data_IF_724330818622
#
_entry.id   IF_724330818622
#
_cell.length_a   1.000
_cell.length_b   1.000
_cell.length_c   1.000
_cell.angle_alpha   90.00
_cell.angle_beta   90.00
_cell.angle_gamma   90.00
#
_symmetry.space_group_name_H-M   'P 1'
#
loop_
_entity.id
_entity.type
_entity.pdbx_description
1 polymer ?
#
# COMPACT_ATOMS: atom_id res chain seq x y z
N UNK A 1 3.65 17.29 11.06
CA UNK A 1 3.53 15.68 10.36
C UNK A 1 1.97 14.94 11.30
N UNK A 2 1.28 14.22 11.11
CA UNK A 2 0.15 13.62 11.55
C UNK A 2 0.06 13.10 13.02
N UNK A 3 1.11 12.81 12.98
CA UNK A 3 1.66 12.45 14.95
C UNK A 3 1.74 13.57 15.60
N UNK A 4 2.40 14.43 15.31
CA UNK A 4 2.66 15.85 16.12
C UNK A 4 1.27 16.33 16.30
N UNK A 5 0.26 16.64 15.05
CA UNK A 5 -0.86 16.93 15.51
C UNK A 5 -1.86 16.53 16.22
N UNK A 6 -1.57 14.90 16.01
CA UNK A 6 -2.24 13.76 17.74
C UNK A 6 -1.31 14.78 18.68
N UNK A 7 -0.52 14.69 18.63
CA UNK A 7 -0.12 15.48 20.10
C UNK A 7 -0.56 16.87 20.74
N UNK A 8 -0.40 17.73 19.62
CA UNK A 8 -1.01 19.11 19.69
C UNK A 8 -2.70 18.96 19.81
N UNK A 9 -3.56 18.05 19.38
CA UNK A 9 -4.62 17.51 20.01
C UNK A 9 -4.58 17.37 21.59
N UNK A 10 -3.77 16.55 21.36
CA UNK A 10 -3.72 16.14 23.07
C UNK A 10 -3.67 17.07 24.46
N UNK A 11 -2.62 17.69 23.66
CA UNK A 11 -2.31 19.32 24.75
C UNK A 11 -3.42 20.05 24.79
N UNK A 12 -4.46 20.10 24.03
CA UNK A 12 -5.76 21.01 23.91
C UNK A 12 -5.32 22.23 22.82
N UNK A 13 -4.53 21.93 22.05
CA UNK A 13 -3.98 23.21 21.16
C UNK A 13 -4.87 23.59 20.00
N UNK A 14 -5.57 22.80 19.78
CA UNK A 14 -6.98 22.90 18.95
C UNK A 14 -8.34 22.97 19.11
N UNK A 15 -8.43 23.04 20.66
CA UNK A 15 -9.88 23.00 21.30
C UNK A 15 -10.43 24.03 20.29
N UNK A 16 -10.05 25.35 20.31
CA UNK A 16 -10.63 26.48 19.41
C UNK A 16 -11.00 26.51 17.91
N UNK A 17 -10.12 25.52 17.50
CA UNK A 17 -10.83 24.84 16.25
C UNK A 17 -11.70 23.86 16.06
N UNK A 18 -12.67 23.70 17.24
CA UNK A 18 -13.67 22.58 17.91
C UNK A 18 -13.06 21.18 17.62
N UNK A 19 -11.95 20.90 18.00
CA UNK A 19 -11.04 19.49 17.85
C UNK A 19 -10.38 19.22 19.90
N UNK A 20 -11.24 18.93 19.93
CA UNK A 20 -10.80 18.70 22.05
C UNK A 20 -9.87 17.35 21.79
N UNK A 21 -9.02 17.34 22.97
CA UNK A 21 -8.59 15.98 23.34
C UNK A 21 -9.12 14.49 23.50
N UNK A 22 -10.19 14.53 23.78
CA UNK A 22 -11.37 13.57 23.63
C UNK A 22 -12.19 13.91 22.71
N UNK A 23 -11.95 13.08 21.39
CA UNK A 23 -13.01 12.47 20.10
C UNK A 23 -13.84 11.82 19.97
N UNK A 24 -14.94 11.85 20.07
CA UNK A 24 -16.05 11.29 20.78
C UNK A 24 -17.41 11.74 19.35
N UNK A 25 -17.31 12.46 18.29
CA UNK A 25 -18.69 13.21 17.56
C UNK A 25 -18.23 13.53 16.08
N UNK A 26 -19.27 13.23 15.53
CA UNK A 26 -19.19 13.26 14.04
C UNK A 26 -18.79 14.56 13.75
N UNK A 27 -18.66 15.63 14.59
CA UNK A 27 -18.50 17.17 14.80
C UNK A 27 -17.24 17.32 14.71
N UNK A 28 -16.47 16.36 15.69
CA UNK A 28 -15.06 16.54 15.96
C UNK A 28 -14.25 16.03 14.95
N UNK A 29 -15.13 15.07 14.24
CA UNK A 29 -14.33 14.66 13.02
C UNK A 29 -14.52 15.40 12.27
N UNK A 30 -15.74 16.65 11.97
CA UNK A 30 -15.50 17.41 11.03
C UNK A 30 -14.62 18.13 10.61
N UNK A 31 -14.33 19.13 11.82
CA UNK A 31 -13.29 19.96 12.46
C UNK A 31 -11.88 19.20 12.13
N UNK A 32 -11.56 18.12 12.53
CA UNK A 32 -10.50 17.65 12.07
C UNK A 32 -10.35 17.79 10.68
N UNK A 33 -11.11 17.43 9.94
CA UNK A 33 -11.24 16.93 7.80
C UNK A 33 -11.12 18.56 7.85
N UNK A 34 -11.67 19.43 8.30
CA UNK A 34 -10.85 20.62 7.90
C UNK A 34 -9.47 21.36 8.56
N UNK A 35 -9.29 21.21 9.42
CA UNK A 35 -8.15 21.12 10.04
C UNK A 35 -6.60 20.56 8.76
N UNK A 36 -6.81 19.72 8.62
CA UNK A 36 -6.15 18.49 7.80
C UNK A 36 -6.32 19.17 6.69
N UNK A 37 -7.21 19.38 5.95
CA UNK A 37 -7.27 20.04 4.44
C UNK A 37 -6.68 21.92 4.62
N UNK A 38 -7.11 22.73 5.37
CA UNK A 38 -7.04 23.82 5.65
C UNK A 38 -5.59 24.21 5.99
N UNK A 39 -4.93 23.50 7.02
CA UNK A 39 -3.42 23.60 8.05
C UNK A 39 -2.73 22.80 7.90
N UNK A 40 -2.80 21.49 7.74
CA UNK A 40 -1.98 20.39 8.24
C UNK A 40 -1.42 19.99 6.51
N UNK A 41 -2.36 19.72 5.62
CA UNK A 41 -1.50 19.29 4.07
C UNK A 41 -1.07 20.44 3.30
N UNK A 42 -1.25 21.61 3.63
CA UNK A 42 -0.46 22.96 3.15
C UNK A 42 0.59 23.35 3.50
N UNK A 43 1.15 23.18 5.10
CA UNK A 43 2.17 23.35 5.71
C UNK A 43 3.14 22.42 5.15
N UNK A 44 3.16 20.83 4.05
CA UNK A 44 3.97 19.97 4.16
C UNK A 44 4.47 19.63 2.53
N UNK A 45 3.62 20.87 1.66
CA UNK A 45 3.56 20.61 0.49
C UNK A 45 3.96 19.36 -0.44
N UNK A 46 3.26 18.38 0.02
CA UNK A 46 3.18 17.28 -0.83
C UNK A 46 3.88 17.18 -2.63
N UNK A 47 2.94 17.81 -2.78
CA UNK A 47 2.80 17.77 -4.61
C UNK A 47 4.12 18.48 -5.18
N UNK A 48 5.00 19.53 -4.21
CA UNK A 48 6.41 19.74 -4.60
C UNK A 48 6.88 18.47 -4.71
N UNK A 49 7.03 17.55 -4.29
CA UNK A 49 7.78 16.35 -4.31
C UNK A 49 7.16 15.42 -5.66
N UNK A 50 6.86 15.91 -6.43
CA UNK A 50 6.13 15.36 -8.27
C UNK A 50 6.60 16.10 -9.17
N UNK A 51 6.12 17.78 -8.80
CA UNK A 51 6.29 18.80 -9.83
C UNK A 51 7.74 19.26 -10.17
N UNK A 52 7.89 19.88 -11.34
CA UNK A 52 8.92 20.52 -11.72
C UNK A 52 9.35 22.19 -11.14
N UNK A 53 10.21 22.29 -11.71
CA UNK A 53 10.82 23.86 -11.27
C UNK A 53 10.30 24.60 -12.69
N UNK A 54 9.37 25.25 -12.86
CA UNK A 54 8.99 25.82 -14.02
C UNK A 54 10.17 26.63 -14.48
N UNK A 55 10.69 27.75 -13.98
CA UNK A 55 11.40 28.92 -13.99
C UNK A 55 13.42 27.72 -14.67
N UNK A 56 13.31 27.01 -13.84
CA UNK A 56 14.64 26.84 -13.83
C UNK A 56 14.99 25.61 -15.24
N UNK A 57 13.62 25.22 -15.51
CA UNK A 57 13.51 24.36 -17.00
C UNK A 57 13.71 24.98 -17.93
N UNK A 58 12.82 26.13 -17.51
CA UNK A 58 12.47 27.20 -18.80
C UNK A 58 14.22 28.14 -19.17
N UNK A 59 14.54 28.34 -17.85
CA UNK A 59 15.93 29.05 -18.14
C UNK A 59 16.89 28.49 -19.28
N UNK A 60 17.44 26.91 -18.58
CA UNK A 60 17.81 26.25 -19.23
C UNK A 60 17.28 25.86 -20.95
N UNK A 61 15.85 25.28 -21.35
CA UNK A 61 15.42 25.79 -22.24
C UNK A 61 15.98 27.15 -23.21
N UNK A 62 15.92 27.86 -22.74
CA UNK A 62 16.33 28.82 -23.33
C UNK A 62 17.95 29.12 -23.45
N UNK A 63 18.70 28.96 -22.61
CA UNK A 63 19.92 28.20 -22.67
C UNK A 63 20.36 27.93 -24.15
N UNK A 64 20.00 26.51 -24.17
CA UNK A 64 20.21 25.52 -25.19
C UNK A 64 19.13 26.26 -26.60
N UNK A 65 18.30 26.20 -26.60
CA UNK A 65 17.70 27.39 -27.66
C UNK A 65 18.47 28.18 -28.51
N UNK A 66 19.00 29.21 -28.07
CA UNK A 66 19.64 30.42 -28.64
C UNK A 66 20.99 29.73 -28.86
N UNK A 67 21.54 28.11 -28.85
CA UNK A 67 22.59 27.82 -29.55
C UNK A 67 22.76 26.98 -29.94
N UNK A 68 20.96 26.54 -30.83
CA UNK A 68 20.77 25.54 -31.60
C UNK A 68 19.77 26.18 -32.67
N UNK A 69 20.13 25.68 -34.32
CA UNK A 69 19.00 25.99 -35.05
C UNK A 69 17.68 25.59 -34.53
N UNK A 70 16.48 26.13 -35.19
CA UNK A 70 15.09 25.71 -35.08
C UNK A 70 15.00 24.59 -36.07
N UNK A 71 14.39 23.19 -35.62
CA UNK A 71 14.46 22.06 -37.05
C UNK A 71 13.53 22.90 -38.11
N UNK A 72 13.24 22.44 -39.57
CA UNK A 72 13.09 22.76 -40.43
C UNK A 72 11.43 22.52 -40.11
N UNK A 73 10.33 23.16 -40.44
CA UNK A 73 9.24 23.10 -40.84
C UNK A 73 8.77 21.69 -41.00
N UNK A 74 8.25 20.69 -40.42
CA UNK A 74 7.24 19.76 -40.83
C UNK A 74 6.18 20.11 -41.57
N UNK A 75 5.58 18.49 -42.59
CA UNK A 75 4.02 18.84 -42.97
C UNK A 75 2.85 19.01 -42.16
N UNK A 76 3.45 18.20 -41.00
CA UNK A 76 2.62 17.47 -39.83
C UNK A 76 2.78 18.63 -38.78
N UNK A 77 1.50 19.48 -38.39
CA UNK A 77 1.79 20.41 -36.74
C UNK A 77 2.51 19.31 -35.58
N UNK A 78 3.14 19.27 -34.71
CA UNK A 78 3.65 19.46 -33.54
C UNK A 78 2.34 18.90 -32.55
N UNK A 79 2.87 17.37 -32.08
CA UNK A 79 2.08 16.92 -31.22
C UNK A 79 2.50 17.10 -29.77
N UNK A 80 1.94 18.12 -29.28
CA UNK A 80 2.69 18.76 -28.08
C UNK A 80 1.98 17.90 -26.70
N UNK A 81 1.39 16.68 -27.02
CA UNK A 81 1.40 15.73 -26.34
C UNK A 81 2.31 14.59 -25.79
N UNK A 82 2.93 14.50 -26.92
CA UNK A 82 4.28 13.59 -26.32
C UNK A 82 4.99 13.96 -25.50
N UNK A 83 5.07 15.30 -25.28
CA UNK A 83 5.67 15.91 -23.98
C UNK A 83 5.28 15.73 -22.80
N UNK A 84 6.03 14.66 -21.83
CA UNK A 84 6.03 13.97 -20.55
C UNK A 84 6.42 14.86 -19.57
N UNK A 85 5.81 14.76 -17.87
CA UNK A 85 6.58 15.03 -16.86
C UNK A 85 7.42 13.72 -16.50
N UNK A 86 8.95 13.98 -16.24
CA UNK A 86 9.19 13.00 -16.00
C UNK A 86 10.07 13.00 -13.98
N UNK A 87 9.20 12.05 -13.46
CA UNK A 87 9.14 11.91 -12.15
C UNK A 87 10.98 12.17 -11.57
N UNK A 88 11.22 12.85 -10.62
CA UNK A 88 12.29 12.69 -10.33
C UNK A 88 12.45 11.63 -9.36
N UNK A 89 13.40 10.20 -9.50
CA UNK A 89 13.43 8.82 -8.71
C UNK A 89 13.62 9.27 -7.19
N UNK A 90 14.51 9.77 -6.63
CA UNK A 90 14.18 10.15 -5.44
C UNK A 90 13.22 11.02 -4.76
N UNK A 91 12.63 11.63 -5.33
CA UNK A 91 11.48 12.23 -5.07
C UNK A 91 11.60 13.62 -4.22
N UNK A 92 12.75 14.26 -4.87
CA UNK A 92 13.05 15.50 -4.38
C UNK A 92 12.17 16.90 -5.18
N UNK A 93 12.26 17.70 -3.86
CA UNK A 93 10.96 18.74 -4.18
C UNK A 93 11.24 19.73 -5.27
N UNK A 94 10.10 19.88 -6.59
CA UNK A 94 10.36 20.57 -8.08
C UNK A 94 11.83 20.01 -8.51
N UNK A 95 12.48 18.52 -8.50
CA UNK A 95 13.17 18.35 -9.07
C UNK A 95 12.51 17.14 -10.21
N UNK A 96 11.01 16.88 -10.58
CA UNK A 96 10.82 16.57 -11.79
C UNK A 96 11.20 16.96 -12.91
N UNK A 97 10.97 16.68 -13.83
CA UNK A 97 11.78 17.19 -15.34
C UNK A 97 11.10 16.46 -16.68
N UNK A 98 11.38 17.14 -17.82
CA UNK A 98 11.02 17.00 -18.98
C UNK A 98 12.15 16.20 -20.34
N UNK A 99 11.59 16.10 -21.08
CA UNK A 99 13.19 15.66 -22.03
C UNK A 99 13.09 16.57 -23.14
N UNK A 100 14.08 17.29 -22.79
CA UNK A 100 14.74 19.20 -22.97
C UNK A 100 14.80 18.71 -24.33
N UNK A 101 15.41 17.62 -25.09
CA UNK A 101 15.77 17.14 -26.68
C UNK A 101 14.43 17.38 -27.37
N UNK A 102 13.37 16.56 -26.86
CA UNK A 102 12.25 16.51 -27.46
C UNK A 102 11.51 17.70 -27.17
N UNK A 103 11.87 18.79 -26.38
CA UNK A 103 10.71 19.94 -25.80
C UNK A 103 11.82 21.08 -26.98
N UNK A 104 13.07 20.92 -26.81
CA UNK A 104 13.62 21.78 -28.23
C UNK A 104 12.93 21.37 -29.62
N UNK A 105 12.54 20.00 -29.93
CA UNK A 105 12.16 19.57 -31.32
C UNK A 105 10.81 20.52 -31.53
N UNK A 106 10.16 20.40 -30.17
CA UNK A 106 8.61 20.66 -30.55
C UNK A 106 8.40 22.10 -29.99
N UNK A 107 9.29 22.83 -29.35
CA UNK A 107 8.81 24.46 -29.26
C UNK A 107 9.92 25.16 -29.40
N UNK A 108 11.06 24.85 -30.00
CA UNK A 108 12.17 25.85 -30.55
C UNK A 108 12.21 25.82 -32.17
N UNK A 109 10.60 26.48 -32.45
CA UNK A 109 10.60 26.69 -33.90
C UNK A 109 10.37 27.64 -34.84
N UNK A 110 10.97 27.76 -35.87
CA UNK A 110 10.62 29.26 -36.58
C UNK A 110 8.80 29.64 -36.59
N UNK A 111 8.79 30.60 -36.63
CA UNK A 111 7.63 31.29 -36.15
C UNK A 111 7.38 32.54 -37.60
N UNK A 112 6.27 32.30 -38.18
CA UNK A 112 5.95 33.63 -38.99
C UNK A 112 5.48 34.79 -38.73
N UNK A 113 4.94 35.19 -36.90
CA UNK A 113 4.47 36.29 -36.35
C UNK A 113 5.72 37.08 -35.82
N UNK A 114 7.09 36.51 -36.28
CA UNK A 114 8.61 37.47 -35.53
C UNK A 114 9.48 37.97 -36.32
N UNK A 115 9.69 38.48 -36.24
CA UNK A 115 11.01 39.42 -37.16
C UNK A 115 12.57 39.52 -36.89
N UNK A 116 12.60 39.14 -35.31
CA UNK A 116 13.88 39.30 -35.23
C UNK A 116 14.28 37.77 -34.35
N UNK A 117 14.86 37.23 -33.71
CA UNK A 117 15.54 35.81 -33.55
C UNK A 117 15.27 35.98 -31.70
N UNK A 118 15.25 37.22 -31.06
CA UNK A 118 14.96 37.92 -29.41
C UNK A 118 13.65 37.38 -29.23
N UNK A 119 12.51 37.83 -30.10
CA UNK A 119 11.18 37.92 -30.10
C UNK A 119 10.80 35.84 -30.66
N UNK A 120 10.86 35.55 -31.32
CA UNK A 120 10.98 34.34 -31.50
C UNK A 120 11.21 33.02 -30.58
N UNK A 121 13.11 33.78 -29.87
CA UNK A 121 13.20 32.55 -28.45
C UNK A 121 12.01 32.87 -27.77
N UNK A 122 11.64 34.42 -27.43
CA UNK A 122 10.68 34.41 -26.40
C UNK A 122 9.10 34.02 -26.33
N UNK A 123 8.87 33.96 -27.93
CA UNK A 123 7.54 33.39 -27.22
C UNK A 123 7.66 31.74 -27.18
N UNK A 124 8.35 31.25 -28.68
CA UNK A 124 8.85 29.78 -27.75
C UNK A 124 9.10 29.38 -26.38
N UNK A 125 9.83 30.26 -25.62
CA UNK A 125 10.25 29.73 -24.38
C UNK A 125 8.90 30.07 -23.79
N UNK A 126 7.98 31.40 -23.71
CA UNK A 126 6.61 31.73 -23.17
C UNK A 126 5.58 30.30 -23.14
N UNK A 127 5.65 29.89 -25.18
CA UNK A 127 4.30 28.33 -25.11
C UNK A 127 5.01 27.39 -24.37
N UNK A 128 6.54 26.93 -24.23
CA UNK A 128 7.45 25.54 -23.81
C UNK A 128 6.83 26.27 -21.65
N UNK A 129 6.64 27.23 -21.65
CA UNK A 129 6.03 27.79 -20.05
C UNK A 129 5.04 27.26 -19.56
N UNK A 130 4.26 27.88 -21.01
CA UNK A 130 2.58 27.28 -20.14
C UNK A 130 2.26 25.74 -20.60
N UNK A 131 3.17 25.19 -21.42
CA UNK A 131 3.14 23.79 -21.19
C UNK A 131 3.85 22.86 -19.81
N UNK A 132 4.66 23.35 -19.63
CA UNK A 132 5.17 22.91 -18.37
C UNK A 132 4.27 23.25 -17.29
N UNK A 133 3.47 24.50 -17.32
CA UNK A 133 2.65 24.69 -16.20
C UNK A 133 1.60 23.63 -16.27
N UNK A 134 0.74 23.46 -17.59
CA UNK A 134 -0.28 22.27 -18.07
C UNK A 134 0.09 21.09 -17.45
N UNK A 135 1.35 20.66 -17.53
CA UNK A 135 1.91 19.30 -16.87
C UNK A 135 1.76 19.22 -15.46
N UNK A 136 2.81 20.26 -14.60
CA UNK A 136 2.25 20.56 -13.59
C UNK A 136 0.83 20.44 -12.59
N UNK A 137 -0.02 21.03 -13.44
CA UNK A 137 -1.24 21.11 -13.19
C UNK A 137 -1.83 20.16 -13.19
N UNK A 138 -1.98 19.12 -14.06
CA UNK A 138 -2.53 18.07 -14.65
C UNK A 138 -2.13 16.96 -13.46
N UNK A 139 -0.62 16.88 -12.94
CA UNK A 139 0.25 16.65 -11.85
C UNK A 139 -0.30 16.46 -10.32
N UNK A 140 0.04 17.40 -10.26
CA UNK A 140 -0.78 18.42 -9.09
C UNK A 140 -2.32 17.83 -8.70
N UNK A 141 -3.02 17.90 -9.87
CA UNK A 141 -4.72 17.34 -9.35
C UNK A 141 -4.77 16.20 -9.48
N UNK A 142 -3.55 15.10 -10.02
CA UNK A 142 -3.84 13.60 -9.72
C UNK A 142 -3.10 13.39 -7.72
N UNK A 143 -2.00 14.06 -7.61
CA UNK A 143 -2.07 14.24 -6.24
C UNK A 143 -3.01 14.37 -5.44
N UNK A 144 -3.39 15.93 -5.55
CA UNK A 144 -4.63 16.09 -5.84
C UNK A 144 -5.63 15.17 -4.89
N UNK A 145 -5.73 14.21 -5.59
CA UNK A 145 -6.92 12.82 -5.96
C UNK A 145 -6.60 12.07 -4.60
N UNK A 146 -5.32 11.72 -4.56
CA UNK A 146 -4.41 11.08 -3.84
C UNK A 146 -4.72 11.81 -1.93
N UNK A 147 -4.16 13.27 -2.01
CA UNK A 147 -4.36 13.72 -0.64
C UNK A 147 -5.84 13.87 -0.02
N UNK A 148 -6.72 13.51 -1.38
CA UNK A 148 -8.26 13.85 -0.40
C UNK A 148 -8.60 12.75 -0.39
N UNK A 149 -7.65 11.38 -0.75
CA UNK A 149 -8.68 10.27 -0.47
C UNK A 149 -7.11 9.55 0.77
N UNK A 150 -6.13 10.09 1.02
CA UNK A 150 -5.53 10.35 2.36
C UNK A 150 -6.14 10.55 3.49
N UNK A 151 -6.78 11.89 3.69
CA UNK A 151 -8.10 12.85 4.81
C UNK A 151 -9.29 11.89 5.08
N UNK A 152 -9.59 11.41 3.82
CA UNK A 152 -10.74 10.44 4.25
C UNK A 152 -10.47 9.09 4.79
N UNK A 153 -9.39 8.34 4.47
CA UNK A 153 -9.40 7.59 5.19
C UNK A 153 -8.75 7.55 6.78
N UNK A 154 -7.85 8.45 6.79
CA UNK A 154 -7.86 8.85 8.09
C UNK A 154 -8.77 9.40 9.22
N UNK A 155 -10.00 10.11 8.72
CA UNK A 155 -11.24 10.22 8.97
C UNK A 155 -11.84 8.94 9.06
N UNK A 156 -11.87 7.83 8.27
CA UNK A 156 -13.02 6.74 8.48
C UNK A 156 -11.89 5.97 9.42
N UNK A 157 -10.65 5.80 9.54
CA UNK A 157 -10.21 5.00 10.64
C UNK A 157 -10.41 5.96 12.64
N UNK A 158 -10.40 7.28 12.20
CA UNK A 158 -10.73 7.78 13.48
C UNK A 158 -12.10 7.70 13.59
N UNK A 159 -12.80 7.27 12.80
CA UNK A 159 -14.59 7.43 13.09
C UNK A 159 -14.67 5.86 13.74
N UNK A 160 -14.18 4.92 13.18
CA UNK A 160 -14.04 3.50 13.85
C UNK A 160 -13.35 3.31 14.92
N UNK A 161 -12.50 3.99 15.29
CA UNK A 161 -11.71 3.83 16.63
C UNK A 161 -12.07 4.57 18.05
N UNK A 162 -13.16 5.75 17.56
CA UNK A 162 -13.27 6.77 18.53
C UNK A 162 -14.87 7.16 18.30
N UNK A 163 -15.54 6.66 17.35
CA UNK A 163 -17.48 7.08 17.34
C UNK A 163 -17.86 6.05 17.14
N UNK A 164 -17.80 5.58 15.93
CA UNK A 164 -18.70 3.91 15.28
C UNK A 164 -18.78 3.06 16.37
N UNK A 165 -19.89 2.96 16.49
CA UNK A 165 -20.71 1.96 17.76
C UNK A 165 -20.03 0.77 18.05
N UNK A 166 -19.61 0.05 17.36
CA UNK A 166 -19.04 -1.67 16.79
C UNK A 166 -17.52 -1.56 17.02
N UNK A 167 -17.60 -0.10 17.02
CA UNK A 167 -15.82 -0.21 17.34
C UNK A 167 -14.95 0.22 18.70
N UNK A 168 -13.68 0.27 18.68
CA UNK A 168 -13.25 0.74 20.03
C UNK A 168 -13.89 1.48 20.99
N UNK A 169 -14.03 2.73 20.36
CA UNK A 169 -14.65 3.74 21.20
C UNK A 169 -13.54 4.37 21.93
N UNK A 170 -12.32 5.06 21.84
CA UNK A 170 -11.36 5.31 22.58
C UNK A 170 -11.59 6.76 22.10
N UNK A 171 -12.28 7.84 23.45
CA UNK A 171 -12.00 9.16 23.04
C UNK A 171 -10.75 10.00 22.66
N UNK A 172 -10.11 9.50 24.03
CA UNK A 172 -9.06 10.28 24.26
C UNK A 172 -7.89 9.94 23.34
N UNK A 173 -7.48 10.94 23.31
CA UNK A 173 -5.79 11.38 22.10
C UNK A 173 -4.49 11.33 23.18
N UNK A 174 -4.10 10.03 22.93
CA UNK A 174 -2.63 9.96 23.72
C UNK A 174 -1.57 9.93 22.50
N UNK A 175 -0.21 9.90 22.98
CA UNK A 175 1.03 9.57 22.14
C UNK A 175 0.49 7.82 22.10
N UNK A 176 0.22 7.02 22.94
CA UNK A 176 0.06 5.39 22.66
C UNK A 176 -1.68 5.00 21.77
N UNK A 177 -2.34 6.19 21.89
CA UNK A 177 -3.59 6.11 20.81
C UNK A 177 -3.76 7.34 20.12
N UNK A 178 -2.97 7.23 18.76
CA UNK A 178 -2.53 8.70 18.26
C UNK A 178 -4.29 9.17 17.57
N UNK A 179 -4.21 10.10 16.88
CA UNK A 179 -5.61 9.92 15.96
C UNK A 179 -5.54 9.21 14.95
N UNK A 180 -3.70 9.10 14.40
CA UNK A 180 -3.80 8.57 13.08
C UNK A 180 -2.87 7.28 13.47
N UNK A 181 -2.79 6.12 13.32
CA UNK A 181 -1.72 5.20 13.77
C UNK A 181 -0.05 5.27 12.86
N UNK A 182 0.78 5.13 13.60
CA UNK A 182 2.07 5.38 13.18
C UNK A 182 2.12 4.30 12.02
N UNK A 183 2.67 4.86 10.40
CA UNK A 183 2.78 4.07 8.83
C UNK A 183 4.58 3.87 9.23
N UNK A 184 5.30 3.87 9.89
CA UNK A 184 6.83 4.10 9.80
C UNK A 184 7.59 4.43 11.19
N UNK A 185 8.07 3.74 11.34
CA UNK A 185 8.91 3.23 12.14
C UNK A 185 10.26 4.11 11.94
N UNK A 186 10.82 5.45 13.11
CA UNK A 186 12.00 5.80 12.73
C UNK A 186 12.62 5.91 14.08
N UNK A 187 14.15 5.99 14.23
CA UNK A 187 15.11 6.12 15.18
C UNK A 187 14.99 7.61 15.95
N UNK A 188 13.56 8.70 15.74
CA UNK A 188 14.03 10.07 16.17
C UNK A 188 12.66 10.34 15.45
N UNK A 189 11.99 10.65 17.02
CA UNK A 189 10.61 11.47 16.42
C UNK A 189 10.47 12.43 15.99
N UNK A 190 11.42 12.98 15.68
CA UNK A 190 11.81 14.07 15.10
C UNK A 190 12.41 14.52 13.73
N UNK A 191 11.65 13.59 12.95
CA UNK A 191 12.25 13.24 11.39
C UNK A 191 12.32 14.54 10.64
N UNK A 192 13.40 15.19 9.79
CA UNK A 192 13.58 16.05 9.06
C UNK A 192 13.27 14.84 7.79
N UNK A 193 12.86 15.52 6.62
CA UNK A 193 12.43 14.97 5.26
C UNK A 193 14.01 15.48 4.99
N UNK A 194 15.05 15.75 5.05
CA UNK A 194 16.75 15.36 5.04
C UNK A 194 17.18 13.88 5.02
N UNK A 195 16.57 13.08 5.72
CA UNK A 195 16.91 12.12 5.89
C UNK A 195 16.73 10.93 5.47
N UNK A 196 15.71 11.22 4.24
CA UNK A 196 15.84 10.37 3.40
C UNK A 196 16.32 10.57 2.00
N UNK A 197 17.26 11.55 2.32
CA UNK A 197 18.25 11.64 1.03
C UNK A 197 20.12 11.68 1.85
N UNK A 198 19.95 11.20 2.99
CA UNK A 198 20.97 10.30 4.00
C UNK A 198 21.41 8.79 3.70
N UNK A 199 22.39 8.51 3.93
CA UNK A 199 22.61 7.37 4.36
C UNK A 199 21.58 6.93 5.95
N UNK A 200 20.63 7.40 6.60
CA UNK A 200 20.15 7.02 7.40
C UNK A 200 18.51 7.20 6.78
N UNK A 201 18.26 7.07 5.91
CA UNK A 201 17.37 6.76 5.09
C UNK A 201 16.70 5.05 5.54
N UNK A 202 17.58 4.18 5.32
CA UNK A 202 17.42 2.54 5.87
C UNK A 202 16.77 2.42 7.69
N UNK A 203 16.58 3.63 8.15
CA UNK A 203 16.29 3.52 9.50
C UNK A 203 14.87 3.97 9.52
N UNK A 204 14.29 4.75 8.62
CA UNK A 204 12.67 4.66 8.54
C UNK A 204 11.96 4.09 7.73
N UNK A 205 11.96 2.73 8.81
CA UNK A 205 11.14 1.38 8.13
C UNK A 205 9.38 1.56 8.16
N UNK A 206 8.98 1.23 6.92
CA UNK A 206 7.41 1.01 7.06
C UNK A 206 6.76 -0.12 7.73
N UNK A 207 5.68 0.18 8.32
CA UNK A 207 4.77 -0.58 9.04
C UNK A 207 4.09 -1.64 8.24
N UNK A 208 4.09 -3.38 8.19
CA UNK A 208 3.41 -4.09 7.76
C UNK A 208 1.41 -3.68 8.04
N UNK A 209 0.44 -4.24 7.79
CA UNK A 209 -0.67 -4.19 8.01
C UNK A 209 -1.29 -4.91 6.76
N UNK A 210 -2.94 -4.51 6.78
CA UNK A 210 -3.42 -5.28 5.42
C UNK A 210 -4.36 -4.07 4.92
N UNK A 211 -5.02 -3.83 3.52
CA UNK A 211 -5.45 -3.06 3.09
C UNK A 211 -6.93 -3.85 2.09
N UNK A 212 -7.55 -3.25 2.94
CA UNK A 212 -9.23 -3.74 2.12
C UNK A 212 -9.73 -4.02 1.12
N UNK A 213 -9.98 -5.45 0.78
CA UNK A 213 -9.95 -5.75 -1.29
C UNK A 213 -9.27 -5.39 -1.69
N UNK A 214 -7.81 -5.27 -1.33
CA UNK A 214 -6.62 -5.49 -2.20
C UNK A 214 -6.46 -7.11 -2.66
N UNK A 215 -5.77 -6.90 -4.23
CA UNK A 215 -5.21 -7.67 -4.84
C UNK A 215 -4.27 -8.69 -3.91
N UNK A 216 -4.48 -10.13 -3.29
CA UNK A 216 -3.31 -10.81 -2.85
C UNK A 216 -1.91 -10.65 -3.34
N UNK A 217 -1.79 -10.77 -5.02
CA UNK A 217 -1.34 -11.44 -5.76
C UNK A 217 -0.34 -9.82 -5.80
N UNK A 218 -0.79 -8.94 -5.54
CA UNK A 218 -0.24 -7.14 -5.30
C UNK A 218 0.81 -6.63 -4.19
N UNK A 219 2.08 -6.42 -4.58
CA UNK A 219 2.70 -6.00 -3.63
C UNK A 219 2.41 -4.50 -2.80
N UNK A 220 1.54 -4.17 -2.12
CA UNK A 220 1.28 -2.69 -1.59
C UNK A 220 2.25 -1.88 -1.36
N UNK A 221 3.11 -2.32 -1.00
CA UNK A 221 4.16 -1.46 -0.91
C UNK A 221 5.51 -1.22 -1.79
N UNK A 222 5.03 -1.87 -3.15
CA UNK A 222 5.43 -1.46 -4.69
C UNK A 222 5.95 0.12 -4.26
N UNK A 223 6.90 0.55 -5.29
CA UNK A 223 7.32 1.69 -5.71
C UNK A 223 5.85 2.46 -7.11
N UNK A 224 4.95 1.54 -7.48
CA UNK A 224 3.67 2.14 -8.48
C UNK A 224 2.69 2.17 -7.41
N UNK A 225 2.72 1.67 -6.01
CA UNK A 225 1.70 1.71 -5.14
C UNK A 225 1.88 2.89 -4.25
N UNK A 226 0.32 3.25 -4.29
CA UNK A 226 0.15 4.57 -3.85
C UNK A 226 -0.62 4.33 -2.32
N UNK A 227 -0.42 2.95 -1.82
CA UNK A 227 -1.58 2.56 -0.09
C UNK A 227 -1.05 3.50 0.82
N UNK A 228 0.27 3.76 0.94
CA UNK A 228 0.77 4.92 1.94
C UNK A 228 0.39 6.19 1.71
N UNK A 229 0.57 6.27 0.78
CA UNK A 229 0.39 7.94 0.54
C UNK A 229 -1.23 8.07 0.69
N UNK A 230 -2.16 7.29 0.57
CA UNK A 230 -3.84 7.31 0.89
C UNK A 230 -4.46 6.93 1.78
N UNK A 231 -3.21 6.75 2.60
CA UNK A 231 -3.62 5.74 4.21
C UNK A 231 -4.48 4.66 3.63
N UNK A 232 -4.68 3.84 2.79
CA UNK A 232 -5.43 3.21 2.92
C UNK A 232 -4.83 1.69 3.90
N UNK A 233 -4.01 1.78 3.89
CA UNK A 233 -3.29 0.73 4.89
C UNK A 233 -3.68 0.97 6.25
N UNK A 234 -4.16 -0.57 6.44
CA UNK A 234 -4.59 -0.74 8.39
C UNK A 234 -3.63 -1.40 8.42
N UNK A 235 -2.67 -0.46 9.46
CA UNK A 235 -1.38 -0.38 9.85
C UNK A 235 -0.77 -1.11 11.30
N UNK A 236 -0.13 -1.85 11.31
CA UNK A 236 0.18 -2.18 12.36
C UNK A 236 1.49 -1.93 13.07
N UNK A 237 1.28 -0.99 14.27
CA UNK A 237 2.65 0.05 14.52
C UNK A 237 3.48 -0.85 15.21
N UNK A 238 3.25 -2.13 15.51
CA UNK A 238 4.13 -3.16 16.18
C UNK A 238 5.21 -4.04 15.35
N UNK A 239 4.94 -4.24 13.57
CA UNK A 239 5.33 -4.79 13.20
C UNK A 239 5.99 -3.87 11.58
N UNK A 240 7.22 -3.96 11.34
CA UNK A 240 8.21 -3.61 10.38
C UNK A 240 7.85 -4.12 9.04
N UNK A 241 7.35 -4.34 7.36
CA UNK A 241 7.25 -4.92 6.67
C UNK A 241 8.34 -4.98 6.37
N UNK A 242 9.28 -6.40 5.62
CA UNK A 242 10.19 -7.07 5.51
C UNK A 242 10.44 -6.79 3.90
N UNK A 243 11.19 -6.64 3.44
CA UNK A 243 11.89 -6.02 1.64
C UNK A 243 13.04 -7.15 1.68
N UNK A 244 11.94 -8.10 1.07
CA UNK A 244 13.01 -9.56 -0.03
C UNK A 244 13.44 -9.00 -1.17
N UNK A 245 13.23 -8.22 -1.72
CA UNK A 245 13.15 -8.00 -3.29
C UNK A 245 12.41 -9.13 -4.39
N UNK A 246 13.37 -9.00 -5.63
CA UNK A 246 12.45 -10.07 -6.25
C UNK A 246 13.31 -11.69 -6.16
N UNK A 247 14.55 -11.45 -5.73
CA UNK A 247 15.62 -12.33 -5.59
C UNK A 247 16.66 -12.52 -3.92
N UNK A 248 16.80 -13.64 -3.93
CA UNK A 248 17.98 -13.15 -2.52
C UNK A 248 19.01 -12.11 -2.69
N UNK A 249 19.50 -12.50 -3.95
CA UNK A 249 20.58 -10.94 -3.98
C UNK A 249 20.44 -9.79 -3.36
N UNK A 250 19.12 -8.91 -3.34
CA UNK A 250 18.67 -7.79 -3.55
C UNK A 250 18.68 -7.46 -1.95
N UNK A 251 18.69 -9.16 -0.83
CA UNK A 251 18.83 -8.46 0.59
C UNK A 251 19.20 -9.74 0.90
N UNK A 252 20.86 -9.99 0.41
CA UNK A 252 21.21 -11.41 0.79
C UNK A 252 21.11 -11.27 2.44
N UNK A 253 21.06 -10.82 3.75
CA UNK A 253 21.10 -11.32 4.79
C UNK A 253 19.75 -11.46 5.46
N UNK A 254 18.64 -10.73 4.71
CA UNK A 254 17.25 -11.14 5.23
C UNK A 254 16.74 -12.55 4.78
N UNK A 255 17.11 -12.59 3.29
CA UNK A 255 16.58 -14.29 2.96
C UNK A 255 17.84 -15.38 3.48
N UNK A 256 19.13 -15.54 4.02
CA UNK A 256 19.60 -16.08 4.70
C UNK A 256 19.10 -16.37 6.57
N UNK A 257 18.60 -14.97 6.69
CA UNK A 257 18.17 -15.26 8.11
C UNK A 257 16.69 -16.00 8.54
N UNK A 258 15.93 -15.58 7.51
CA UNK A 258 14.63 -16.25 7.53
C UNK A 258 14.78 -17.38 6.83
N UNK A 259 15.84 -18.16 5.80
CA UNK A 259 16.25 -19.18 5.55
C UNK A 259 16.18 -19.89 6.87
N UNK A 260 17.31 -19.56 7.83
CA UNK A 260 17.59 -20.05 8.95
C UNK A 260 16.84 -20.18 9.82
N UNK A 261 15.94 -19.29 10.36
CA UNK A 261 14.66 -19.31 10.91
C UNK A 261 14.02 -20.35 10.70
N UNK A 262 13.11 -20.36 9.45
CA UNK A 262 12.47 -21.70 8.72
C UNK A 262 12.81 -22.91 8.64
N UNK A 263 14.49 -23.16 8.33
CA UNK A 263 15.01 -24.61 8.43
C UNK A 263 14.99 -25.25 10.19
N UNK A 264 15.64 -23.88 11.23
CA UNK A 264 15.65 -24.54 12.73
C UNK A 264 14.03 -24.76 13.03
N UNK A 265 13.05 -24.02 12.81
CA UNK A 265 11.53 -24.30 12.56
C UNK A 265 11.37 -26.01 12.11
N UNK A 266 11.36 -25.99 11.17
CA UNK A 266 11.15 -27.27 10.24
C UNK A 266 11.94 -28.71 11.14
N UNK A 267 13.89 -28.33 11.64
CA UNK A 267 14.08 -28.87 12.67
C UNK A 267 13.32 -29.98 13.70
N UNK A 268 12.56 -28.69 14.14
CA UNK A 268 12.02 -28.52 15.39
C UNK A 268 10.38 -28.97 15.66
N UNK A 269 9.62 -29.15 14.82
CA UNK A 269 8.14 -29.04 14.31
C UNK A 269 7.54 -29.98 13.21
N UNK A 270 6.96 -31.00 13.09
CA UNK A 270 6.38 -31.66 12.06
C UNK A 270 5.59 -30.57 11.13
N UNK A 271 5.30 -29.73 11.42
CA UNK A 271 4.24 -28.56 10.64
C UNK A 271 4.98 -27.19 10.63
N UNK A 272 4.17 -25.89 9.96
CA UNK A 272 4.08 -24.74 10.25
C UNK A 272 2.60 -24.18 10.04
N UNK A 273 2.19 -23.53 10.27
CA UNK A 273 1.51 -22.33 9.98
C UNK A 273 1.46 -20.96 9.75
N UNK A 274 1.03 -20.79 8.84
CA UNK A 274 1.23 -19.98 7.92
C UNK A 274 0.41 -18.73 7.83
N UNK A 275 0.83 -17.87 8.72
CA UNK A 275 0.09 -16.77 9.10
C UNK A 275 -0.56 -15.38 7.77
N UNK A 276 -1.40 -15.03 7.81
CA UNK A 276 -1.43 -14.12 6.67
C UNK A 276 -0.77 -14.68 4.95
N UNK A 277 -0.99 -15.87 4.91
CA UNK A 277 -0.42 -16.37 3.98
C UNK A 277 -0.51 -15.66 2.45
N UNK A 278 -1.42 -15.12 2.12
CA UNK A 278 -2.36 -14.40 0.77
C UNK A 278 -1.24 -12.80 0.98
N UNK A 279 -0.99 -12.29 1.93
CA UNK A 279 0.22 -11.47 2.00
C UNK A 279 1.64 -11.67 1.61
N UNK A 280 2.03 -12.70 1.49
CA UNK A 280 3.53 -12.73 1.22
C UNK A 280 3.54 -13.06 -0.13
N UNK A 281 4.52 -12.61 -0.51
CA UNK A 281 5.15 -13.08 -2.14
C UNK A 281 5.09 -14.59 -2.44
N UNK A 282 4.14 -15.15 -3.11
CA UNK A 282 4.50 -16.26 -3.87
C UNK A 282 6.34 -16.99 -3.91
N UNK A 283 6.74 -15.94 -4.07
CA UNK A 283 7.98 -16.66 -4.59
C UNK A 283 9.37 -16.86 -3.60
N UNK A 284 8.68 -15.79 -2.47
CA UNK A 284 9.74 -16.00 -0.95
C UNK A 284 8.89 -17.17 -0.06
N UNK A 285 7.49 -17.39 0.01
CA UNK A 285 7.19 -18.22 0.47
C UNK A 285 7.61 -19.88 0.03
N UNK A 286 7.55 -20.02 -1.25
CA UNK A 286 8.07 -21.13 -2.27
C UNK A 286 9.29 -21.29 -1.80
N UNK A 287 10.18 -20.96 -1.64
CA UNK A 287 11.79 -20.62 -1.73
C UNK A 287 11.56 -21.62 0.25
N UNK A 288 11.24 -20.57 0.63
CA UNK A 288 11.35 -20.71 2.44
C UNK A 288 10.82 -21.98 2.69
N UNK A 289 9.66 -22.36 2.09
CA UNK A 289 9.14 -23.98 2.18
C UNK A 289 9.88 -24.87 1.73
N UNK A 290 10.12 -24.91 0.51
CA UNK A 290 11.30 -25.66 0.08
C UNK A 290 12.40 -26.18 0.67
N UNK A 291 12.94 -24.84 1.52
CA UNK A 291 14.03 -25.09 2.45
C UNK A 291 13.44 -25.72 3.71
N UNK A 292 12.64 -25.62 4.06
CA UNK A 292 11.89 -26.25 5.18
C UNK A 292 11.55 -27.71 4.65
N UNK A 293 11.04 -28.02 3.51
CA UNK A 293 11.03 -29.05 3.23
C UNK A 293 12.67 -30.40 2.81
N UNK A 294 13.29 -29.57 2.41
CA UNK A 294 14.80 -30.35 2.48
C UNK A 294 15.25 -30.73 3.72
N UNK A 295 15.00 -30.45 4.88
CA UNK A 295 15.02 -30.29 6.25
C UNK A 295 14.29 -31.78 6.91
N UNK A 296 12.93 -31.49 6.61
CA UNK A 296 11.46 -32.32 6.99
C UNK A 296 11.01 -32.89 5.57
N UNK A 297 10.89 -33.70 5.01
CA UNK A 297 10.37 -34.15 3.53
C UNK A 297 8.48 -34.04 3.83
N UNK A 298 8.52 -34.59 5.14
CA UNK A 298 7.07 -34.82 5.34
C UNK A 298 6.37 -33.74 6.38
N UNK A 299 6.92 -32.23 6.37
CA UNK A 299 6.32 -31.19 6.51
C UNK A 299 4.98 -30.81 6.67
N UNK A 300 4.14 -30.64 7.78
CA UNK A 300 2.76 -30.75 7.15
C UNK A 300 2.71 -28.72 7.16
N UNK A 301 1.89 -28.35 6.41
CA UNK A 301 1.97 -27.24 6.19
C UNK A 301 0.02 -26.57 6.67
N UNK A 302 -0.02 -25.80 7.85
CA UNK A 302 -1.27 -25.28 7.33
C UNK A 302 -1.34 -23.89 6.68
N UNK A 303 -2.40 -23.18 6.05
CA UNK A 303 -2.65 -21.71 5.87
C UNK A 303 -3.76 -20.95 6.08
N UNK A 304 -3.42 -20.03 6.76
CA UNK A 304 -4.58 -19.03 7.05
C UNK A 304 -4.55 -18.17 5.62
N UNK A 305 -5.37 -18.60 4.62
CA UNK A 305 -5.73 -17.69 3.01
C UNK A 305 -7.08 -18.07 2.84
N UNK A 306 -7.36 -16.74 2.67
CA UNK A 306 -8.40 -15.93 2.18
C UNK A 306 -8.46 -14.69 1.08
N UNK A 307 -8.59 -15.62 -0.37
CA UNK A 307 -8.14 -14.61 -1.69
C UNK A 307 -9.65 -14.32 -1.96
N UNK A 308 -10.65 -14.83 -1.15
CA UNK A 308 -12.18 -14.50 -2.14
C UNK A 308 -12.66 -14.84 -3.12
N UNK A 309 -11.47 -16.02 -3.64
CA UNK A 309 -11.99 -16.66 -4.95
C UNK A 309 -10.89 -18.17 -4.81
N UNK A 310 -11.15 -19.08 -4.97
CA UNK A 310 -11.77 -20.19 -4.83
C UNK A 310 -10.16 -20.50 -6.27
N UNK A 311 -10.02 -20.12 -7.16
CA UNK A 311 -8.83 -19.89 -8.28
C UNK A 311 -7.29 -19.32 -7.78
N UNK A 312 -7.66 -18.37 -6.72
CA UNK A 312 -6.44 -17.65 -6.00
C UNK A 312 -6.02 -18.74 -5.16
N UNK A 313 -6.84 -18.87 -4.24
CA UNK A 313 -6.60 -20.33 -3.52
C UNK A 313 -5.99 -20.97 -4.00
N UNK A 314 -6.23 -21.90 -4.80
CA UNK A 314 -5.48 -22.87 -5.94
C UNK A 314 -4.20 -22.43 -6.30
N UNK A 315 -4.12 -21.69 -6.64
CA UNK A 315 -2.62 -21.11 -7.00
C UNK A 315 -1.46 -20.95 -5.92
N UNK A 316 -1.98 -20.91 -5.09
CA UNK A 316 -1.23 -20.65 -3.28
C UNK A 316 -0.89 -21.87 -3.02
N UNK A 317 -2.03 -22.97 -3.04
CA UNK A 317 -2.00 -24.57 -2.49
C UNK A 317 -1.26 -25.01 -3.22
N UNK A 318 -1.32 -24.77 -4.58
CA UNK A 318 -0.57 -25.77 -5.19
C UNK A 318 1.13 -25.31 -5.47
N UNK A 319 1.35 -24.36 -5.37
CA UNK A 319 2.84 -23.48 -5.41
C UNK A 319 3.64 -23.92 -4.84
N UNK A 320 2.76 -23.24 -3.07
CA UNK A 320 3.49 -23.62 -1.94
C UNK A 320 3.27 -25.19 -1.72
N UNK A 321 2.19 -26.30 -2.12
CA UNK A 321 2.47 -27.41 -1.57
C UNK A 321 1.57 -27.55 0.06
N UNK A 322 0.89 -26.48 0.00
CA UNK A 322 0.07 -26.58 1.27
C UNK A 322 -0.93 -27.73 1.72
N UNK A 323 -0.96 -28.41 2.95
CA UNK A 323 -1.42 -29.44 3.15
C UNK A 323 -2.70 -28.95 3.49
N UNK A 324 -2.97 -28.14 3.98
CA UNK A 324 -4.58 -27.91 4.62
C UNK A 324 -4.80 -26.66 4.96
N UNK A 325 -5.83 -25.71 4.31
CA UNK A 325 -6.37 -24.61 4.23
C UNK A 325 -7.31 -24.70 6.00
N UNK A 326 -6.74 -23.54 6.62
CA UNK A 326 -7.29 -22.99 7.83
C UNK A 326 -8.91 -22.42 7.85
N UNK A 327 -10.23 -23.02 7.95
CA UNK A 327 -10.98 -22.66 7.91
C UNK A 327 -12.25 -22.64 9.25
N UNK A 328 -12.73 -21.70 9.12
CA UNK A 328 -13.52 -20.99 10.50
C UNK A 328 -14.77 -21.14 10.97
N UNK A 329 -15.09 -22.02 11.67
CA UNK A 329 -16.59 -22.28 11.99
C UNK A 329 -17.58 -20.94 12.51
N UNK A 330 -16.82 -20.38 13.07
CA UNK A 330 -17.35 -18.90 14.01
C UNK A 330 -17.23 -17.89 13.14
N UNK A 331 -16.75 -18.00 11.50
CA UNK A 331 -17.09 -17.20 10.81
C UNK A 331 -18.18 -16.87 9.91
N UNK A 332 -19.32 -18.13 10.16
CA UNK A 332 -20.68 -18.34 9.78
C UNK A 332 -21.81 -17.46 10.77
N UNK A 333 -22.37 -16.85 9.99
CA UNK A 333 -23.04 -15.31 10.31
C UNK A 333 -24.78 -16.50 10.67
N UNK A 334 -25.19 -17.30 10.46
CA UNK A 334 -26.01 -17.92 10.86
C UNK A 334 -26.03 -19.45 11.25
N UNK A 335 -27.05 -20.51 11.34
CA UNK A 335 -27.04 -22.12 11.37
C UNK A 335 -26.83 -21.90 10.01
N UNK A 336 -27.37 -21.74 9.39
CA UNK A 336 -27.58 -22.51 7.65
C UNK A 336 -26.14 -22.48 7.25
N UNK A 337 -25.24 -20.89 6.87
CA UNK A 337 -24.03 -20.73 6.70
C UNK A 337 -23.04 -21.54 7.36
N UNK A 338 -23.23 -21.82 8.76
CA UNK A 338 -22.24 -23.10 9.63
C UNK A 338 -22.61 -24.54 9.19
N UNK A 339 -23.66 -25.08 8.82
CA UNK A 339 -24.30 -26.33 8.04
C UNK A 339 -23.81 -26.44 6.26
N UNK A 340 -23.41 -25.28 5.59
CA UNK A 340 -23.27 -25.13 4.07
C UNK A 340 -21.48 -25.40 4.72
N UNK A 341 -21.03 -24.91 5.88
CA UNK A 341 -19.40 -25.23 6.02
C UNK A 341 -19.18 -26.47 6.16
N UNK A 342 -19.89 -26.95 6.60
CA UNK A 342 -19.45 -28.68 7.79
C UNK A 342 -20.16 -29.33 6.36
N UNK A 343 -21.19 -28.97 5.86
CA UNK A 343 -21.30 -29.57 4.03
C UNK A 343 -20.27 -29.94 3.53
N UNK A 344 -19.70 -28.69 3.01
CA UNK A 344 -18.49 -28.47 2.22
C UNK A 344 -17.06 -29.31 2.72
N UNK A 345 -16.61 -29.39 3.97
CA UNK A 345 -15.76 -30.03 4.74
C UNK A 345 -15.69 -31.19 4.99
N UNK A 346 -17.44 -31.48 5.23
CA UNK A 346 -17.37 -32.97 5.79
C UNK A 346 -17.40 -34.81 5.15
N UNK A 347 -17.56 -33.92 4.01
CA UNK A 347 -16.78 -35.20 2.65
C UNK A 347 -17.28 -35.66 1.96
N UNK A 348 -17.56 -36.78 1.59
CA UNK A 348 -18.40 -37.54 0.70
C UNK A 348 -20.19 -37.98 0.68
N UNK A 349 -20.90 -37.63 -0.03
CA UNK A 349 -22.06 -38.14 0.50
C UNK A 349 -22.15 -38.96 0.39
N UNK A 350 -23.42 -39.37 1.58
CA UNK A 350 -23.78 -41.00 1.77
C UNK A 350 -24.60 -41.23 0.09
N UNK A 351 -24.44 -42.57 -0.52
CA UNK A 351 -24.61 -43.15 -1.20
C UNK A 351 -23.62 -42.82 -2.63
N UNK A 352 -22.66 -42.27 -2.31
CA UNK A 352 -21.71 -41.90 -3.83
C UNK A 352 -21.30 -42.80 -4.66
N UNK A 353 -21.45 -42.92 -5.49
CA UNK A 353 -20.36 -43.68 -6.72
C UNK A 353 -19.14 -44.07 -5.72
N UNK A 354 -18.38 -45.25 -5.94
CA UNK A 354 -16.71 -45.92 -5.05
C UNK A 354 -16.43 -45.33 -6.54
N UNK A 355 -15.05 -44.17 -6.12
CA UNK A 355 -14.12 -43.83 -7.46
C UNK A 355 -13.48 -45.62 -8.11
N UNK A 356 -12.87 -45.20 -8.65
CA UNK A 356 -12.26 -47.07 -9.46
C UNK A 356 -11.05 -46.57 -8.93
N UNK A 357 -10.22 -47.62 -8.32
CA UNK A 357 -9.27 -47.41 -8.57
C UNK A 357 -7.72 -47.29 -9.16
N UNK A 358 -8.37 -47.42 -10.27
CA UNK A 358 -7.55 -46.79 -11.88
C UNK A 358 -7.92 -45.40 -12.78
N UNK A 359 -8.39 -44.45 -11.65
CA UNK A 359 -8.72 -43.40 -12.18
C UNK A 359 -7.51 -42.35 -12.00
N UNK A 360 -7.70 -41.68 -13.23
CA UNK A 360 -7.02 -40.24 -13.26
C UNK A 360 -6.70 -39.60 -11.97
N UNK A 361 -5.28 -39.25 -11.57
CA UNK A 361 -5.47 -38.17 -10.83
C UNK A 361 -5.98 -36.56 -11.44
N UNK A 362 -7.32 -36.54 -10.36
CA UNK A 362 -8.32 -35.27 -10.79
C UNK A 362 -7.77 -34.40 -9.15
N UNK A 363 -8.41 -33.00 -10.13
CA UNK A 363 -8.28 -31.49 -8.99
C UNK A 363 -9.20 -31.84 -7.72
N UNK A 364 -8.74 -31.50 -6.53
CA UNK A 364 -9.81 -31.80 -5.63
C UNK A 364 -9.85 -30.57 -5.04
N UNK A 365 -10.63 -30.36 -3.81
CA UNK A 365 -10.83 -29.38 -2.91
C UNK A 365 -9.54 -29.35 -1.96
N UNK A 366 -8.89 -28.71 -1.88
CA UNK A 366 -8.00 -28.36 -0.67
C UNK A 366 -8.15 -29.34 0.04
N UNK A 367 -7.52 -29.76 1.00
CA UNK A 367 -7.97 -30.20 2.48
C UNK A 367 -8.00 -29.01 3.29
N UNK A 368 -8.94 -29.27 4.13
CA UNK A 368 -10.10 -28.60 5.26
C UNK A 368 -9.20 -29.05 6.85
N UNK A 369 -8.55 -27.51 7.67
CA UNK A 369 -8.35 -27.81 8.88
C UNK A 369 -9.31 -27.04 9.33
N UNK A 370 -10.38 -27.20 9.69
CA UNK A 370 -11.72 -26.97 10.18
C UNK A 370 -12.00 -26.47 11.44
N UNK A 371 -11.79 -25.37 12.10
CA UNK A 371 -11.38 -25.18 13.56
C UNK A 371 -12.75 -24.19 13.95
N UNK A 372 -13.55 -24.89 14.98
CA UNK A 372 -14.58 -24.88 15.97
C UNK A 372 -14.23 -23.35 16.31
N UNK A 373 -12.85 -23.10 16.62
CA UNK A 373 -12.45 -21.65 16.81
C UNK A 373 -11.04 -21.20 17.06
N UNK A 374 -10.85 -20.11 16.16
CA UNK A 374 -9.44 -20.02 16.40
C UNK A 374 -9.17 -18.55 17.24
N UNK A 375 -8.28 -18.40 17.63
CA UNK A 375 -7.17 -17.50 18.62
C UNK A 375 -7.63 -16.31 18.18
N UNK A 376 -8.09 -15.76 16.96
CA UNK A 376 -8.32 -14.32 16.79
C UNK A 376 -9.97 -14.29 16.38
N UNK A 377 -10.93 -15.53 16.54
CA UNK A 377 -12.68 -15.30 16.83
C UNK A 377 -12.79 -14.35 17.90
N UNK A 378 -13.29 -13.72 17.55
CA UNK A 378 -14.59 -13.25 19.34
C UNK A 378 -14.95 -14.65 20.22
N UNK A 379 -14.85 -14.68 21.54
CA UNK A 379 -15.75 -15.48 22.38
C UNK A 379 -17.26 -16.12 21.55
N UNK A 380 -17.57 -17.31 21.82
CA UNK A 380 -18.65 -18.04 21.24
C UNK A 380 -19.97 -17.18 22.01
N UNK A 381 -19.57 -16.56 23.36
CA UNK A 381 -20.60 -16.34 24.28
C UNK A 381 -20.89 -14.82 23.76
N UNK A 382 -19.89 -13.99 23.34
CA UNK A 382 -19.89 -12.66 22.65
C UNK A 382 -20.80 -12.75 21.47
N UNK A 383 -20.23 -13.39 20.46
CA UNK A 383 -20.53 -14.08 19.24
C UNK A 383 -22.06 -14.06 19.27
N UNK A 384 -22.58 -15.44 19.48
CA UNK A 384 -23.82 -16.37 19.99
C UNK A 384 -24.13 -16.61 21.14
N UNK A 385 -23.95 -17.60 21.95
CA UNK A 385 -24.39 -18.01 23.08
C UNK A 385 -23.60 -19.17 23.95
N UNK A 386 -24.13 -19.31 24.82
CA UNK A 386 -23.36 -20.15 25.90
C UNK A 386 -23.84 -21.54 25.05
N UNK A 387 -25.30 -22.01 24.76
CA UNK A 387 -25.66 -23.06 24.05
C UNK A 387 -24.82 -23.75 23.04
N UNK A 388 -23.98 -22.69 22.52
CA UNK A 388 -23.17 -22.87 21.07
C UNK A 388 -21.93 -23.40 21.17
N UNK A 389 -21.64 -24.17 22.06
CA UNK A 389 -20.14 -24.60 22.53
C UNK A 389 -19.99 -26.09 22.61
N UNK A 390 -21.58 -26.63 22.73
CA UNK A 390 -21.13 -27.94 22.57
C UNK A 390 -22.48 -28.60 21.48
N UNK A 391 -23.15 -28.06 20.30
CA UNK A 391 -23.94 -28.34 19.65
C UNK A 391 -24.50 -29.43 19.23
#
# INVERSE_FOLDING_TARGET
TLYKFSLEVAKGMWEFSGVPPAVNSDEHLQAIRHAMFGTILPRVRIPELYLLNVHAIVDEFQRLARNRVPPLPTSNPPDYSQLKLVPDPQFRRLHATVDLELALRLFNVYRSDCFDEDTRLRRCTEEFKRKLEELNEAVNHKIQGHLVAAVENCIAGMRYFRVQGDGPRIPEVTAKDPLVPRYFTDADESLSEDVMYSSNACYVMAHNGWVMNADPLANFASPESNIYLRRELIAWGDSVKLRYGEKPEDCPFLWQHMQAYVDQMAQTFDGIRLDNCHSTPLVVAEYLLDSARRVRPNLFVAAELFTNSDQTDNIFVNRLGITSLIREAMSAWDSHELGRLVYRYGGVPVGAFLPRPDRPLAGGVAHALFLDLTHDNPCPLDKRSVFDSLP
#
